data_IF_459248951651
#
_entry.id   IF_459248951651
#
_cell.length_a   1.000
_cell.length_b   1.000
_cell.length_c   1.000
_cell.angle_alpha   90.00
_cell.angle_beta   90.00
_cell.angle_gamma   90.00
#
_symmetry.space_group_name_H-M   'P 1'
#
loop_
_entity.id
_entity.type
_entity.pdbx_description
1 polymer ?
#
# COMPACT_ATOMS: atom_id res chain seq x y z
N UNK A 1 11.66 -13.39 -7.25
CA UNK A 1 10.87 -13.24 -6.08
C UNK A 1 9.35 -13.05 -6.23
N UNK A 2 8.24 -13.61 -5.53
CA UNK A 2 7.25 -13.01 -5.39
C UNK A 2 6.82 -11.88 -4.39
N UNK A 3 6.24 -10.58 -4.76
CA UNK A 3 6.20 -9.59 -4.30
C UNK A 3 5.34 -9.69 -2.55
N UNK A 4 4.62 -10.93 -2.47
CA UNK A 4 3.96 -11.76 -1.76
C UNK A 4 5.15 -12.10 -0.39
N UNK A 5 5.86 -12.76 -0.82
CA UNK A 5 7.30 -13.85 0.17
C UNK A 5 7.90 -11.79 0.75
N UNK A 6 8.36 -11.24 0.64
CA UNK A 6 8.43 -10.05 0.75
C UNK A 6 7.66 -8.80 1.42
N UNK A 7 6.02 -9.06 1.32
CA UNK A 7 5.59 -8.60 2.25
C UNK A 7 4.97 -9.26 2.96
N UNK A 8 4.47 -10.57 3.43
CA UNK A 8 4.83 -11.35 4.81
C UNK A 8 5.46 -10.91 5.67
N UNK A 9 6.85 -10.86 5.12
CA UNK A 9 8.17 -10.85 6.28
C UNK A 9 8.24 -9.27 6.98
N UNK A 10 7.53 -8.46 6.45
CA UNK A 10 7.68 -7.02 6.58
C UNK A 10 6.36 -7.08 7.34
N UNK A 11 5.25 -7.45 7.02
CA UNK A 11 3.64 -7.40 7.55
C UNK A 11 3.57 -8.15 9.05
N UNK A 12 4.40 -9.27 9.20
CA UNK A 12 4.08 -9.90 10.18
C UNK A 12 4.93 -9.64 11.44
N UNK A 13 5.97 -8.43 10.96
CA UNK A 13 6.45 -8.28 12.01
C UNK A 13 6.19 -6.94 12.52
N UNK A 14 5.39 -6.11 11.88
CA UNK A 14 4.82 -4.70 11.96
C UNK A 14 3.26 -5.08 12.78
N UNK A 15 2.81 -6.60 12.67
CA UNK A 15 1.84 -7.13 13.22
C UNK A 15 2.03 -6.64 14.71
N UNK A 16 3.39 -7.60 14.76
CA UNK A 16 3.70 -8.29 16.20
C UNK A 16 4.69 -6.93 17.06
N UNK A 17 4.36 -6.15 16.55
CA UNK A 17 4.65 -4.65 17.58
C UNK A 17 3.54 -3.71 17.23
N UNK A 18 3.40 -2.93 18.33
CA UNK A 18 2.61 -1.59 18.10
C UNK A 18 2.79 -0.53 17.42
N UNK A 19 4.39 -0.02 17.52
CA UNK A 19 4.97 1.11 17.09
C UNK A 19 5.91 0.84 16.26
N UNK A 20 5.71 -0.43 15.50
CA UNK A 20 6.96 -0.97 14.35
C UNK A 20 6.27 -0.39 12.63
N UNK A 21 7.09 0.15 11.83
CA UNK A 21 6.85 0.36 10.58
C UNK A 21 7.60 -0.50 9.87
N UNK A 22 6.89 -0.73 8.41
CA UNK A 22 7.49 -1.41 7.45
C UNK A 22 7.95 -0.73 6.03
N UNK A 23 8.84 -0.56 5.52
CA UNK A 23 8.89 -0.02 4.32
C UNK A 23 9.46 -1.18 3.38
N UNK A 24 8.44 -0.89 2.10
CA UNK A 24 8.79 -1.86 0.90
C UNK A 24 8.60 -1.45 -0.29
N UNK A 25 9.29 -2.10 -1.15
CA UNK A 25 9.68 -1.68 -2.55
C UNK A 25 9.10 -2.46 -3.54
N UNK A 26 8.52 -2.36 -4.79
CA UNK A 26 9.13 -3.04 -5.98
C UNK A 26 8.87 -2.36 -7.25
N UNK A 27 9.27 -2.48 -8.85
CA UNK A 27 8.94 -2.04 -9.61
C UNK A 27 8.03 -0.21 -9.93
N UNK A 28 6.74 -0.15 -9.62
CA UNK A 28 5.80 0.61 -9.53
C UNK A 28 5.45 1.39 -7.95
N UNK A 29 5.52 0.08 -6.66
CA UNK A 29 5.28 -0.05 -5.58
C UNK A 29 3.64 -0.33 -5.55
N UNK A 30 2.70 -0.38 -6.48
CA UNK A 30 1.33 -1.10 -6.34
C UNK A 30 1.57 -2.00 -5.97
N UNK A 31 1.49 -3.13 -6.52
CA UNK A 31 1.44 -4.25 -6.81
C UNK A 31 1.93 -4.87 -4.86
N UNK A 32 2.91 -4.17 -4.25
CA UNK A 32 3.52 -4.10 -2.81
C UNK A 32 2.28 -3.81 -2.03
N UNK A 33 1.82 -2.59 -2.20
CA UNK A 33 0.80 -1.85 -1.34
C UNK A 33 -0.50 -2.78 -1.74
N UNK A 34 -0.97 -3.40 -2.54
CA UNK A 34 -1.89 -4.51 -2.90
C UNK A 34 -1.79 -5.56 -1.93
N UNK A 35 -0.49 -5.72 -2.32
CA UNK A 35 -0.50 -7.05 -1.44
C UNK A 35 0.05 -7.27 0.17
N UNK A 36 0.22 -5.99 0.73
CA UNK A 36 0.68 -5.56 1.82
C UNK A 36 -0.72 -5.76 3.02
N UNK A 37 -1.60 -4.74 1.99
CA UNK A 37 -2.66 -4.67 2.88
C UNK A 37 -3.91 -5.78 2.43
N UNK A 38 -3.42 -6.89 2.26
CA UNK A 38 -4.33 -8.49 2.40
C UNK A 38 -3.36 -9.08 3.82
N UNK A 39 -2.74 -8.14 4.91
CA UNK A 39 -2.80 -8.35 6.29
C UNK A 39 -2.95 -7.63 6.76
N UNK A 40 -3.87 -8.57 8.12
CA UNK A 40 -5.40 -7.74 8.61
C UNK A 40 -4.29 -7.23 9.74
N UNK A 41 -4.68 -5.55 9.78
CA UNK A 41 -4.17 -4.32 10.47
C UNK A 41 -3.29 -3.41 9.60
N UNK A 42 -2.88 -4.40 8.84
CA UNK A 42 -1.59 -3.09 7.65
C UNK A 42 -2.57 -2.03 7.01
N UNK A 43 -2.15 -1.22 6.98
CA UNK A 43 -2.34 0.23 6.29
C UNK A 43 -1.52 0.71 5.65
N UNK A 44 -1.22 -0.11 4.29
CA UNK A 44 0.22 0.08 3.56
C UNK A 44 -0.26 1.10 2.76
N UNK A 45 0.62 2.61 2.52
CA UNK A 45 0.57 3.51 1.59
C UNK A 45 0.85 3.75 0.47
N UNK A 46 1.25 2.89 -0.51
CA UNK A 46 1.86 3.65 -1.69
C UNK A 46 1.98 5.47 -1.94
N UNK A 47 3.22 5.67 -1.56
CA UNK A 47 3.65 6.93 -2.06
C UNK A 47 4.55 7.35 -3.09
N UNK A 48 4.45 8.86 -3.79
CA UNK A 48 4.95 8.89 -4.51
C UNK A 48 5.85 10.62 -4.28
N UNK A 49 5.66 10.75 -3.40
CA UNK A 49 5.68 12.44 -2.77
C UNK A 49 6.43 12.30 -1.26
N UNK A 50 6.93 12.82 -0.94
CA UNK A 50 7.40 13.42 0.71
C UNK A 50 5.94 13.74 1.45
N UNK A 51 5.61 15.10 0.95
CA UNK A 51 3.98 14.98 1.22
C UNK A 51 3.55 13.90 0.91
N UNK A 52 2.94 12.81 0.25
CA UNK A 52 1.99 11.82 0.44
C UNK A 52 2.32 10.75 1.57
N UNK A 53 3.71 11.06 1.93
CA UNK A 53 4.17 9.94 2.99
C UNK A 53 3.75 10.41 4.01
N UNK A 54 3.86 11.76 4.88
CA UNK A 54 3.34 12.49 5.63
C UNK A 54 2.08 12.19 5.55
N UNK A 55 0.96 12.95 5.02
CA UNK A 55 -0.30 12.46 4.77
C UNK A 55 -0.63 11.32 5.10
N UNK A 56 -0.15 9.82 4.63
CA UNK A 56 -0.11 8.62 5.07
C UNK A 56 -0.18 8.88 6.49
N UNK A 57 0.91 8.84 6.77
CA UNK A 57 1.02 8.75 8.70
C UNK A 57 -0.08 9.58 8.96
N UNK A 58 -0.25 10.87 8.89
CA UNK A 58 -1.04 11.60 9.40
C UNK A 58 -2.67 11.18 9.00
N UNK A 59 -3.37 11.04 8.14
CA UNK A 59 -4.54 10.64 7.97
C UNK A 59 -4.67 9.21 8.08
N UNK A 60 -3.85 8.35 7.76
CA UNK A 60 -4.00 6.90 7.35
C UNK A 60 -3.66 6.35 8.66
N UNK A 61 -2.78 7.01 9.63
CA UNK A 61 -1.87 5.81 10.36
C UNK A 61 -1.19 4.65 9.74
N UNK A 62 -0.74 5.11 8.61
CA UNK A 62 -0.24 3.73 7.32
C UNK A 62 1.05 3.71 8.18
N UNK A 63 1.28 2.28 8.64
CA UNK A 63 2.23 1.54 9.22
C UNK A 63 3.26 0.67 8.17
N UNK A 64 3.14 0.78 6.94
CA UNK A 64 3.97 0.18 5.79
C UNK A 64 3.96 1.46 4.70
N UNK A 65 4.91 1.94 4.42
CA UNK A 65 5.15 2.40 3.15
C UNK A 65 5.84 1.66 2.03
N UNK A 66 5.17 1.75 1.00
CA UNK A 66 5.62 0.96 -0.33
C UNK A 66 5.69 2.29 -1.16
N UNK A 67 6.78 2.47 -1.97
CA UNK A 67 7.72 2.53 -3.03
C UNK A 67 7.95 2.19 -4.41
N UNK A 68 8.12 3.01 -5.31
CA UNK A 68 8.51 2.53 -6.52
C UNK A 68 10.04 2.75 -6.88
N UNK A 69 10.34 1.13 -7.13
CA UNK A 69 12.01 1.37 -7.34
C UNK A 69 12.31 2.23 -8.80
N UNK A 70 11.30 2.41 -9.44
CA UNK A 70 11.31 3.44 -10.91
C UNK A 70 11.62 5.13 -10.47
N UNK A 71 10.86 5.44 -8.86
CA UNK A 71 11.18 6.78 -9.09
C UNK A 71 12.52 7.53 -8.20
N UNK A 72 13.43 6.28 -8.31
CA UNK A 72 14.96 6.10 -7.94
C UNK A 72 15.34 6.96 -6.77
N UNK A 73 16.63 6.83 -6.48
CA UNK A 73 16.99 6.76 -5.37
C UNK A 73 16.76 7.85 -3.85
N UNK A 74 16.92 9.25 -4.39
CA UNK A 74 16.95 10.36 -4.13
C UNK A 74 15.46 10.63 -4.09
N UNK A 75 14.74 10.51 -4.35
CA UNK A 75 13.28 10.92 -4.26
C UNK A 75 12.77 9.59 -3.44
N UNK A 76 12.66 8.36 -3.24
CA UNK A 76 12.48 7.43 -2.74
C UNK A 76 13.07 7.53 -0.66
N UNK A 77 14.56 8.27 -0.82
CA UNK A 77 14.84 9.09 0.74
C UNK A 77 14.45 9.71 1.21
N UNK A 78 13.93 10.55 0.23
CA UNK A 78 13.00 11.64 0.86
C UNK A 78 11.29 11.44 1.26
N UNK A 79 11.11 10.77 0.59
CA UNK A 79 9.75 9.56 1.24
C UNK A 79 9.89 8.75 2.19
N UNK A 80 10.93 8.33 2.51
CA UNK A 80 11.00 7.31 3.53
C UNK A 80 11.46 8.26 4.78
N UNK A 81 12.60 9.54 4.85
CA UNK A 81 12.62 10.41 5.64
C UNK A 81 11.30 11.27 6.49
N UNK A 82 10.45 11.59 5.46
CA UNK A 82 9.26 12.39 5.20
C UNK A 82 7.94 11.44 6.23
N UNK A 83 8.38 9.73 6.13
CA UNK A 83 7.26 8.81 6.58
C UNK A 83 7.92 8.72 8.21
N UNK A 84 9.20 8.51 8.26
CA UNK A 84 9.68 7.77 9.59
C UNK A 84 9.64 9.24 10.77
N UNK A 85 9.63 10.54 10.36
CA UNK A 85 9.80 11.71 11.38
C UNK A 85 8.21 12.14 11.34
N UNK A 86 7.13 11.27 10.47
CA UNK A 86 5.92 11.42 10.87
C UNK A 86 4.89 11.02 11.83
N UNK A 87 4.47 11.65 12.71
CA UNK A 87 3.73 10.99 14.02
C UNK A 87 2.91 10.83 13.56
N UNK A 88 1.69 9.53 14.05
CA UNK A 88 0.15 9.36 13.55
C UNK A 88 -0.36 10.98 14.72
N UNK A 89 -1.24 11.47 14.03
CA UNK A 89 -1.60 12.48 15.12
C UNK A 89 -3.55 12.52 15.56
N UNK A 90 -3.74 11.07 15.45
CA UNK A 90 -4.79 10.59 15.30
C UNK A 90 -6.00 11.05 14.60
N UNK A 91 -5.66 11.57 13.74
CA UNK A 91 -7.04 12.59 12.55
C UNK A 91 -7.39 11.07 12.36
N UNK A 92 -8.68 11.04 11.86
CA UNK A 92 -9.82 10.44 11.34
C UNK A 92 -9.73 9.17 12.00
N UNK A 93 -9.30 9.17 13.75
CA UNK A 93 -9.56 7.85 14.09
C UNK A 93 -10.63 7.02 13.84
N UNK A 94 -11.69 7.61 13.93
CA UNK A 94 -13.46 7.06 13.36
C UNK A 94 -13.48 6.44 12.10
N UNK A 95 -12.86 6.76 10.75
CA UNK A 95 -12.71 6.36 9.78
C UNK A 95 -12.21 5.09 9.51
N UNK A 96 -10.29 5.12 10.52
CA UNK A 96 -10.02 3.88 10.83
C UNK A 96 -10.46 3.04 11.61
N UNK A 97 -11.43 3.19 12.56
CA UNK A 97 -11.72 2.32 13.02
C UNK A 97 -13.10 1.21 12.50
N UNK A 98 -14.00 2.20 11.65
CA UNK A 98 -14.82 1.71 10.79
C UNK A 98 -13.95 0.93 9.57
N UNK A 99 -12.74 1.35 9.15
CA UNK A 99 -12.11 0.55 8.18
C UNK A 99 -11.68 -0.91 8.66
N UNK A 100 -11.08 -0.62 9.51
CA UNK A 100 -11.22 -1.92 10.70
C UNK A 100 -12.20 -3.22 10.71
N UNK A 101 -13.45 -2.17 11.19
CA UNK A 101 -14.72 -3.39 10.79
C UNK A 101 -14.94 -3.66 9.71
N UNK A 102 -14.73 -2.82 8.42
CA UNK A 102 -15.18 -3.74 7.35
C UNK A 102 -13.93 -4.48 6.78
N UNK A 103 -13.09 -4.52 7.42
CA UNK A 103 -11.60 -5.70 6.88
C UNK A 103 -12.21 -6.96 6.99
N UNK A 104 -13.11 -7.33 7.73
CA UNK A 104 -13.57 -8.82 8.13
C UNK A 104 -14.01 -9.15 6.56
N UNK A 105 -15.30 -8.10 6.00
CA UNK A 105 -16.57 -8.41 4.62
C UNK A 105 -15.79 -8.04 3.67
N UNK A 106 -14.79 -7.26 3.43
CA UNK A 106 -14.04 -6.91 2.32
C UNK A 106 -13.14 -7.94 1.44
N UNK A 107 -13.81 -8.97 0.74
CA UNK A 107 -13.33 -9.66 -0.24
C UNK A 107 -13.51 -9.02 -1.47
N UNK A 108 -12.34 -8.59 -2.47
CA UNK A 108 -12.36 -8.64 -3.78
C UNK A 108 -13.02 -9.89 -4.58
N UNK A 109 -13.93 -9.45 -5.23
CA UNK A 109 -14.26 -10.65 -6.57
C UNK A 109 -13.46 -11.50 -6.75
N UNK A 110 -13.69 -13.01 -7.07
CA UNK A 110 -12.71 -13.77 -7.85
C UNK A 110 -12.38 -13.05 -8.83
N UNK A 111 -11.01 -13.59 -9.22
CA UNK A 111 -10.48 -13.23 -10.97
C UNK A 111 -10.97 -14.28 -11.96
N UNK A 112 -11.31 -15.09 -11.63
CA UNK A 112 -12.59 -16.11 -12.80
C UNK A 112 -13.74 -15.05 -13.25
N UNK A 113 -14.19 -14.01 -12.41
CA UNK A 113 -15.53 -13.54 -12.82
C UNK A 113 -15.28 -12.63 -13.18
N UNK A 114 -14.11 -11.78 -13.41
CA UNK A 114 -12.94 -10.54 -14.26
C UNK A 114 -13.15 -11.11 -15.75
N UNK A 115 -14.26 -10.50 -16.26
CA UNK A 115 -14.06 -10.51 -17.51
C UNK A 115 -13.05 -9.51 -18.55
N UNK A 116 -11.97 -10.46 -19.08
CA UNK A 116 -10.91 -9.63 -19.54
C UNK A 116 -11.20 -9.62 -20.91
N UNK A 117 -11.25 -7.96 -21.73
CA UNK A 117 -11.46 -8.21 -22.71
C UNK A 117 -10.48 -8.39 -24.07
N UNK A 118 -11.35 -9.43 -24.96
CA UNK A 118 -10.26 -9.34 -26.05
C UNK A 118 -9.30 -8.18 -26.16
N UNK A 119 -7.95 -8.37 -26.60
CA UNK A 119 -7.54 -7.57 -27.47
C UNK A 119 -7.75 -6.91 -28.83
N UNK A 120 -9.06 -7.49 -29.38
CA UNK A 120 -9.68 -6.97 -30.56
C UNK A 120 -10.96 -5.90 -30.16
N UNK A 121 -11.47 -5.94 -29.34
CA UNK A 121 -12.66 -5.48 -28.43
C UNK A 121 -12.16 -4.29 -28.19
N UNK A 122 -10.55 -3.43 -28.29
CA UNK A 122 -10.53 -2.11 -27.07
C UNK A 122 -9.57 -1.56 -28.26
N UNK A 123 -9.23 -1.73 -29.49
CA UNK A 123 -8.61 -0.88 -30.47
C UNK A 123 -10.04 -0.38 -31.55
N UNK A 124 -10.00 0.58 -31.99
CA UNK A 124 -10.65 0.71 -33.32
C UNK A 124 -10.41 0.06 -34.69
N UNK A 125 -10.56 -1.21 -35.31
CA UNK A 125 -10.52 -1.77 -36.33
C UNK A 125 -9.68 -0.51 -37.36
N UNK A 126 -8.65 -0.06 -37.41
CA UNK A 126 -8.21 0.50 -38.05
C UNK A 126 -8.99 0.10 -39.70
N UNK A 127 -9.55 1.01 -40.24
CA UNK A 127 -10.02 1.02 -41.72
C UNK A 127 -8.71 1.55 -42.73
#
# INVERSE_FOLDING_TARGET
MHYLTSARAVCERVQGAADAVGVLCCGTGMGMSIAANKFRGIYAARCVSAEDAEMARIINNANVLCLAASAGLAVNAQIIDAFMRTPFEGRKIEQLEHLCDFELEARPAPLSDVRVPAVDDVLPKTA
#
